data_IF_802122693898
#
_entry.id   IF_802122693898
#
_cell.length_a   1.000
_cell.length_b   1.000
_cell.length_c   1.000
_cell.angle_alpha   90.00
_cell.angle_beta   90.00
_cell.angle_gamma   90.00
#
_symmetry.space_group_name_H-M   'P 1'
#
loop_
_entity.id
_entity.type
_entity.pdbx_description
1 polymer ?
#
# COMPACT_ATOMS: atom_id res chain seq x y z
N UNK A 1 -10.43 2.97 -13.31
CA UNK A 1 -10.39 3.26 -12.61
C UNK A 1 -11.50 3.92 -11.36
N UNK A 2 -12.12 3.17 -10.95
CA UNK A 2 -13.16 3.99 -9.96
C UNK A 2 -12.81 5.17 -9.18
N UNK A 3 -13.77 6.57 -9.44
CA UNK A 3 -13.59 8.06 -9.26
C UNK A 3 -13.28 7.98 -8.00
N UNK A 4 -14.25 6.95 -6.86
CA UNK A 4 -13.87 7.19 -5.45
C UNK A 4 -12.64 6.79 -4.88
N UNK A 5 -11.81 5.81 -5.47
CA UNK A 5 -10.56 5.79 -5.41
C UNK A 5 -9.14 6.21 -5.74
N UNK A 6 -9.50 7.52 -6.67
CA UNK A 6 -8.69 8.54 -7.09
C UNK A 6 -8.60 9.83 -6.08
N UNK A 7 -9.95 9.92 -5.62
CA UNK A 7 -10.58 10.83 -4.92
C UNK A 7 -9.72 10.54 -3.12
N UNK A 8 -9.77 9.17 -2.64
CA UNK A 8 -9.45 8.79 -1.20
C UNK A 8 -8.12 9.17 -1.59
N UNK A 9 -6.93 8.69 -2.83
CA UNK A 9 -5.94 8.50 -2.94
C UNK A 9 -5.37 9.97 -3.24
N UNK A 10 -5.71 10.93 -4.11
CA UNK A 10 -5.68 12.57 -4.31
C UNK A 10 -5.62 12.92 -2.90
N UNK A 11 -6.40 12.81 -1.94
CA UNK A 11 -6.99 13.58 -0.72
C UNK A 11 -5.97 13.01 0.30
N UNK A 12 -5.49 11.80 0.06
CA UNK A 12 -4.41 11.02 1.44
C UNK A 12 -2.98 11.76 1.02
N UNK A 13 -2.88 11.85 -0.69
CA UNK A 13 -1.54 12.32 -0.90
C UNK A 13 -0.73 13.76 -0.51
N UNK A 14 -2.22 14.35 -0.84
CA UNK A 14 -2.43 15.82 -0.46
C UNK A 14 -1.58 16.07 1.18
N UNK A 15 -2.75 15.16 1.98
CA UNK A 15 -2.32 15.30 3.38
C UNK A 15 -0.76 14.86 3.99
N UNK A 16 -0.31 13.99 3.01
CA UNK A 16 0.81 13.64 3.35
C UNK A 16 2.04 14.39 2.82
N UNK A 17 1.82 15.56 1.91
CA UNK A 17 2.39 16.68 1.15
C UNK A 17 2.55 16.05 -0.05
N UNK A 18 2.00 15.65 -0.52
CA UNK A 18 1.98 15.16 -2.11
C UNK A 18 1.28 15.81 -2.69
N UNK A 19 0.91 17.28 -2.86
CA UNK A 19 -0.85 17.78 -3.45
C UNK A 19 -0.18 17.51 -5.05
N UNK A 20 -1.03 17.86 -5.96
CA UNK A 20 -1.15 17.33 -7.00
C UNK A 20 -0.99 15.73 -7.90
N UNK A 21 -1.13 15.19 -6.85
CA UNK A 21 -0.96 13.35 -7.01
C UNK A 21 -2.46 13.02 -8.22
N UNK A 22 -2.03 12.48 -9.45
CA UNK A 22 -2.66 12.18 -10.13
C UNK A 22 -2.14 10.95 -10.42
N UNK A 23 -3.13 9.64 -10.28
CA UNK A 23 -2.50 8.20 -10.51
C UNK A 23 -3.53 7.90 -11.34
N UNK A 24 -2.88 6.92 -12.50
CA UNK A 24 -3.29 6.33 -13.36
C UNK A 24 -3.22 4.72 -13.40
N UNK A 25 -2.89 4.53 -12.04
CA UNK A 25 -2.91 2.71 -12.07
C UNK A 25 -3.55 2.45 -10.94
N UNK A 26 -4.04 1.33 -10.53
CA UNK A 26 -4.57 0.84 -9.67
C UNK A 26 -3.82 -0.66 -9.39
N UNK A 27 -3.09 -0.91 -8.79
CA UNK A 27 -3.15 -2.84 -8.29
C UNK A 27 -4.12 -3.03 -7.24
N UNK A 28 -5.15 -4.18 -8.13
CA UNK A 28 -5.99 -4.84 -6.69
C UNK A 28 -5.17 -6.27 -6.08
N UNK A 29 -4.68 -6.05 -4.99
CA UNK A 29 -4.36 -7.39 -4.57
C UNK A 29 -5.12 -8.45 -3.47
N UNK A 30 -5.63 -9.39 -3.41
CA UNK A 30 -6.33 -10.25 -2.43
C UNK A 30 -5.41 -11.18 -1.71
N UNK A 31 -5.96 -11.05 -0.32
CA UNK A 31 -4.64 -12.07 0.39
C UNK A 31 -5.72 -12.99 1.07
N UNK A 32 -5.60 -14.18 1.05
CA UNK A 32 -5.90 -15.00 1.88
C UNK A 32 -5.14 -15.49 3.18
N UNK A 33 -5.64 -16.34 4.06
CA UNK A 33 -4.90 -16.43 5.78
C UNK A 33 -3.73 -17.41 4.65
N UNK A 34 -2.49 -16.93 5.97
CA UNK A 34 -1.48 -17.39 5.23
C UNK A 34 -0.26 -16.51 3.89
N UNK A 35 -1.36 -15.75 3.25
CA UNK A 35 -0.38 -14.88 2.27
C UNK A 35 0.45 -14.37 3.03
N UNK A 36 1.85 -13.47 2.41
CA UNK A 36 2.26 -12.55 2.28
C UNK A 36 2.77 -12.04 1.32
N UNK A 37 3.34 -11.11 1.44
CA UNK A 37 3.93 -10.51 0.15
C UNK A 37 6.00 -9.94 0.78
N UNK A 38 6.66 -10.45 0.12
CA UNK A 38 7.73 -10.20 0.71
C UNK A 38 8.37 -8.85 0.53
N UNK A 39 9.41 -8.63 1.40
CA UNK A 39 10.33 -7.46 1.01
C UNK A 39 10.81 -6.83 -0.52
N UNK A 40 9.87 -5.62 -0.96
CA UNK A 40 10.98 -5.46 -2.43
C UNK A 40 10.30 -3.90 -2.34
N UNK A 41 10.86 -3.65 -4.30
CA UNK A 41 10.64 -2.32 -3.84
C UNK A 41 9.62 -1.61 -5.47
N UNK A 42 9.44 -0.87 -4.96
CA UNK A 42 8.73 -0.69 -6.71
C UNK A 42 9.19 0.27 -6.79
N UNK A 43 9.84 0.17 -8.38
CA UNK A 43 10.93 0.89 -9.02
C UNK A 43 10.81 0.81 -10.45
N UNK A 44 9.09 0.03 -10.95
CA UNK A 44 9.30 -0.19 -12.62
C UNK A 44 8.52 0.76 -12.95
N UNK A 45 7.75 1.95 -12.08
CA UNK A 45 7.08 3.08 -13.04
C UNK A 45 8.42 3.92 -13.49
N UNK A 46 7.63 4.37 -14.64
CA UNK A 46 8.95 5.49 -15.20
C UNK A 46 8.64 7.09 -14.08
N UNK A 47 7.93 7.24 -13.35
CA UNK A 47 7.43 8.75 -12.58
C UNK A 47 7.84 7.98 -11.22
N UNK A 48 9.01 7.87 -10.82
CA UNK A 48 9.62 7.72 -9.36
C UNK A 48 9.22 8.80 -7.75
N UNK A 49 9.02 9.94 -8.75
CA UNK A 49 8.53 11.32 -8.04
C UNK A 49 7.24 11.07 -7.38
N UNK A 50 6.33 10.68 -7.86
CA UNK A 50 5.17 10.44 -7.18
C UNK A 50 4.87 9.20 -6.09
N UNK A 51 3.95 9.61 -5.65
CA UNK A 51 3.76 8.54 -4.30
C UNK A 51 2.96 7.29 -4.71
N UNK A 52 3.27 6.41 -3.43
CA UNK A 52 2.20 5.37 -3.26
C UNK A 52 1.39 5.52 -2.47
N UNK A 53 -0.26 4.97 -2.85
CA UNK A 53 -0.60 5.37 -2.07
C UNK A 53 -1.64 3.84 -1.90
N UNK A 54 -1.42 3.29 -0.62
CA UNK A 54 -2.30 1.90 -0.47
C UNK A 54 -3.31 1.90 0.58
N UNK A 55 -4.46 2.06 -0.19
CA UNK A 55 -5.58 1.25 1.05
C UNK A 55 -5.94 -0.36 1.27
N UNK A 56 -6.14 -0.25 2.55
CA UNK A 56 -6.61 -1.56 3.27
C UNK A 56 -8.08 -2.03 3.67
N UNK A 57 -8.35 -2.98 3.09
CA UNK A 57 -9.71 -2.83 2.56
C UNK A 57 -9.37 -4.76 3.65
N UNK A 58 -10.90 -4.98 4.79
CA UNK A 58 -10.65 -6.45 5.49
C UNK A 58 -10.06 -6.91 6.31
N UNK A 59 -9.49 -7.85 6.35
CA UNK A 59 -8.78 -8.54 7.28
C UNK A 59 -7.36 -7.44 7.79
N UNK A 60 -6.96 -7.45 9.08
CA UNK A 60 -5.84 -6.78 9.54
C UNK A 60 -4.84 -7.59 9.23
N UNK A 61 -3.38 -6.53 8.75
CA UNK A 61 -2.29 -6.94 8.32
C UNK A 61 -1.58 -6.04 9.01
N UNK A 62 0.01 -7.18 8.67
CA UNK A 62 1.03 -6.19 9.22
C UNK A 62 1.80 -5.63 8.01
N UNK A 63 2.09 -4.30 8.03
CA UNK A 63 2.88 -3.87 6.57
C UNK A 63 4.39 -3.71 7.20
N UNK A 64 5.54 -4.61 6.20
CA UNK A 64 6.57 -3.79 6.83
C UNK A 64 7.47 -2.95 5.96
N UNK A 65 8.05 -1.67 6.40
CA UNK A 65 8.31 -0.79 6.10
C UNK A 65 9.98 -0.58 6.29
N UNK A 66 10.22 -1.09 5.67
CA UNK A 66 11.98 -0.85 5.38
C UNK A 66 13.02 -0.20 5.31
N UNK A 67 13.74 0.17 4.78
CA UNK A 67 14.99 1.45 4.42
C UNK A 67 15.63 0.79 2.73
N UNK A 68 16.43 1.51 2.28
CA UNK A 68 16.80 1.11 0.88
C UNK A 68 17.71 0.39 0.46
N UNK A 69 18.34 -0.53 1.75
CA UNK A 69 18.61 -2.13 1.68
C UNK A 69 17.70 -2.78 2.14
N UNK A 70 17.19 -4.39 1.45
CA UNK A 70 17.05 -5.37 2.07
C UNK A 70 17.34 -5.88 3.06
N UNK A 71 18.77 -5.93 3.60
CA UNK A 71 19.56 -6.15 4.92
C UNK A 71 18.69 -5.14 6.03
N UNK A 72 18.00 -3.88 5.45
CA UNK A 72 18.01 -3.38 6.69
C UNK A 72 16.61 -3.92 7.57
N UNK A 73 16.39 -3.84 8.62
CA UNK A 73 15.60 -4.44 9.38
C UNK A 73 13.83 -3.38 9.56
N UNK A 74 13.00 -3.78 8.99
CA UNK A 74 11.46 -3.14 8.83
C UNK A 74 11.08 -2.76 9.65
N UNK A 75 10.09 -1.71 9.65
CA UNK A 75 9.56 -1.37 10.98
C UNK A 75 7.68 -2.20 10.68
N UNK A 76 7.30 -2.89 11.79
CA UNK A 76 6.19 -3.02 11.62
C UNK A 76 5.24 -2.16 11.83
N UNK A 77 4.50 -1.76 10.59
CA UNK A 77 2.76 -1.77 10.74
C UNK A 77 1.53 -2.08 10.98
N UNK A 78 0.55 -2.13 12.02
CA UNK A 78 -0.26 -2.49 11.95
C UNK A 78 -1.36 -1.88 11.03
N UNK A 79 -1.88 -2.53 10.41
CA UNK A 79 -3.12 -1.82 9.07
C UNK A 79 -4.40 -2.32 9.55
N UNK A 80 -5.39 -1.68 9.65
CA UNK A 80 -7.26 -2.38 9.79
C UNK A 80 -7.73 -2.11 8.29
N UNK A 81 -8.84 -2.45 8.43
CA UNK A 81 -9.78 -2.05 7.45
C UNK A 81 -10.02 -0.15 7.44
N UNK A 82 -9.98 0.54 5.89
CA UNK A 82 -9.98 1.48 5.93
C UNK A 82 -8.95 2.03 6.11
N UNK A 83 -7.38 1.88 6.33
CA UNK A 83 -6.27 2.74 6.59
C UNK A 83 -5.91 2.82 5.28
N UNK A 84 -4.84 4.16 5.19
CA UNK A 84 -4.60 4.30 3.69
C UNK A 84 -2.89 4.71 4.54
N UNK A 85 -1.81 4.40 3.62
CA UNK A 85 -0.57 4.79 4.04
C UNK A 85 -0.27 5.63 2.30
N UNK A 86 0.64 6.07 2.54
CA UNK A 86 1.17 7.13 1.70
C UNK A 86 2.80 6.56 1.89
N UNK A 87 3.48 6.85 0.74
CA UNK A 87 5.17 6.75 0.89
C UNK A 87 5.28 7.09 -0.59
N UNK A 88 6.23 8.44 -0.67
CA UNK A 88 6.94 8.97 -1.66
C UNK A 88 8.28 9.77 -0.74
N UNK A 89 8.01 10.49 -2.15
CA UNK A 89 9.97 11.45 -1.51
C UNK A 89 11.13 10.32 -2.03
N UNK A 90 11.97 11.08 -0.77
CA UNK A 90 12.88 9.93 0.18
C UNK A 90 12.64 8.48 0.38
N UNK A 91 11.26 8.04 0.51
CA UNK A 91 10.75 7.20 0.91
C UNK A 91 10.23 6.22 -0.15
N UNK A 92 10.16 7.08 -1.42
CA UNK A 92 9.76 6.19 -2.58
C UNK A 92 10.28 4.64 -2.95
N UNK A 93 11.11 4.47 -2.62
CA UNK A 93 12.11 3.37 -3.03
C UNK A 93 12.40 2.52 -1.65
N UNK A 94 12.02 3.24 -0.84
CA UNK A 94 12.13 1.92 0.45
C UNK A 94 11.45 0.28 -0.05
N UNK A 95 12.49 -0.35 0.96
CA UNK A 95 11.50 -2.17 0.94
C UNK A 95 10.70 -2.18 1.76
N UNK A 96 9.15 -2.54 0.96
CA UNK A 96 7.96 -2.86 1.75
C UNK A 96 7.73 -4.53 2.12
N UNK A 97 6.90 -4.61 2.17
CA UNK A 97 6.23 -5.95 2.37
C UNK A 97 4.99 -6.10 3.51
N UNK A 98 4.67 -7.30 3.25
CA UNK A 98 3.13 -7.78 4.26
C UNK A 98 3.58 -9.17 4.66
N UNK A 99 3.17 -9.09 6.02
CA UNK A 99 3.32 -10.71 6.94
C UNK A 99 2.41 -11.80 6.73
N UNK A 100 3.05 -13.09 6.54
CA UNK A 100 1.48 -13.95 6.37
C UNK A 100 0.58 -12.94 7.43
N UNK A 101 -0.84 -13.27 6.52
CA UNK A 101 -1.94 -12.86 7.36
C UNK A 101 -2.46 -13.77 8.05
N UNK A 102 -2.96 -13.24 9.40
CA UNK A 102 -3.64 -14.30 10.03
C UNK A 102 -5.25 -14.47 9.67
N UNK A 103 -5.55 -15.89 9.89
CA UNK A 103 -6.82 -16.59 10.14
C UNK A 103 -7.56 -14.98 10.59
N UNK A 104 -9.08 -15.30 10.20
CA UNK A 104 -10.13 -14.01 10.92
C UNK A 104 -11.25 -14.13 10.27
N UNK A 105 -12.39 -12.83 10.24
CA UNK A 105 -13.12 -12.49 9.42
C UNK A 105 -13.65 -11.75 9.45
N UNK A 106 -14.37 -10.77 8.69
CA UNK A 106 -14.46 -8.97 8.29
C UNK A 106 -16.16 -9.43 7.78
N UNK A 107 -16.65 -8.65 8.45
CA UNK A 107 -17.94 -8.10 8.30
C UNK A 107 -18.36 -8.22 6.70
N UNK A 108 -17.27 -7.13 6.09
CA UNK A 108 -17.65 -6.98 4.51
C UNK A 108 -16.82 -7.64 3.51
N UNK A 109 -15.39 -7.82 4.07
CA UNK A 109 -15.15 -9.29 3.06
C UNK A 109 -14.41 -10.66 3.76
N UNK A 110 -15.46 -11.04 4.57
CA UNK A 110 -14.86 -12.54 4.84
C UNK A 110 -13.53 -12.62 5.81
N UNK A 111 -12.91 -13.84 5.15
CA UNK A 111 -11.86 -14.24 5.85
C UNK A 111 -10.84 -13.62 4.25
N UNK A 112 -10.59 -12.66 3.89
CA UNK A 112 -9.79 -11.72 3.00
C UNK A 112 -9.20 -10.28 3.59
N UNK A 113 -8.26 -10.15 2.71
CA UNK A 113 -7.64 -8.61 2.99
C UNK A 113 -7.80 -8.27 1.37
N UNK A 114 -8.21 -7.03 1.09
CA UNK A 114 -7.90 -6.68 -0.47
C UNK A 114 -7.03 -5.15 0.06
N UNK A 115 -5.73 -4.91 -0.70
CA UNK A 115 -5.26 -4.20 -0.81
C UNK A 115 -5.56 -3.38 -2.31
N UNK A 116 -5.75 -2.23 -2.17
CA UNK A 116 -5.39 -1.12 -3.28
C UNK A 116 -4.21 -0.51 -3.50
N UNK A 117 -3.50 -0.29 -4.07
CA UNK A 117 -2.30 0.45 -4.62
C UNK A 117 -2.26 1.04 -5.87
N UNK A 118 -2.47 2.39 -5.78
CA UNK A 118 -2.78 3.44 -6.27
C UNK A 118 -1.41 4.18 -6.66
N UNK A 119 -0.75 4.25 -8.03
CA UNK A 119 0.48 4.68 -8.39
C UNK A 119 0.31 5.87 -9.69
N UNK A 120 1.39 6.34 -9.88
CA UNK A 120 1.63 7.17 -11.63
C UNK A 120 2.30 6.45 -11.98
N UNK A 121 1.75 5.30 -12.93
CA UNK A 121 2.47 4.29 -13.26
C UNK A 121 3.26 4.62 -15.02
N UNK A 122 2.83 5.93 -15.61
CA UNK A 122 3.46 6.42 -16.51
C UNK A 122 3.44 7.29 -17.40
#
# INVERSE_FOLDING_TARGET
MPLVFCEVATKAAAAAGFGGFAPDACLISRYEPGARLSLHQDKDEIDLESPIVSISLGLPAVFLFGGHRRSERPRRVPLAHGDVVVWGGPARLRYHGVMPLREGRHPLLGASRVNLSLRKAG
#
